data_IF_804203443195
#
_entry.id   IF_804203443195
#
_cell.length_a   1.000
_cell.length_b   1.000
_cell.length_c   1.000
_cell.angle_alpha   90.00
_cell.angle_beta   90.00
_cell.angle_gamma   90.00
#
_symmetry.space_group_name_H-M   'P 1'
#
loop_
_entity.id
_entity.type
_entity.pdbx_description
1 polymer ?
#
# COMPACT_ATOMS: atom_id res chain seq x y z
N UNK A 1 -21.56 10.01 8.34
CA UNK A 1 -21.32 11.05 8.33
C UNK A 1 -21.71 10.73 6.47
N UNK A 2 -22.29 12.30 5.91
CA UNK A 2 -22.98 12.30 5.12
C UNK A 2 -21.64 12.67 4.20
N UNK A 3 -21.80 12.04 2.88
CA UNK A 3 -20.59 12.64 1.65
C UNK A 3 -21.36 13.47 0.77
N UNK A 4 -21.01 14.80 0.91
CA UNK A 4 -21.65 15.52 0.03
C UNK A 4 -20.96 15.98 -1.72
N UNK A 5 -21.81 16.21 -2.77
CA UNK A 5 -20.89 16.13 -4.00
C UNK A 5 -19.41 17.18 -3.77
N UNK A 6 -19.38 18.06 -2.77
CA UNK A 6 -18.17 18.19 -2.67
C UNK A 6 -17.31 17.40 -2.06
N UNK A 7 -17.38 16.79 -1.56
CA UNK A 7 -16.12 15.67 -0.83
C UNK A 7 -15.35 15.18 -1.46
N UNK A 8 -16.09 14.72 -2.75
CA UNK A 8 -15.37 14.15 -3.78
C UNK A 8 -15.36 14.15 -5.38
N UNK A 9 -14.97 14.74 -5.69
CA UNK A 9 -14.95 15.73 -7.26
C UNK A 9 -15.21 14.57 -8.47
N UNK A 10 -16.47 14.47 -8.90
CA UNK A 10 -17.45 13.74 -9.86
C UNK A 10 -17.75 12.37 -9.85
N UNK A 11 -17.91 12.28 -8.29
CA UNK A 11 -18.88 10.85 -7.81
C UNK A 11 -20.05 12.12 -7.34
N UNK A 12 -21.24 11.19 -8.06
CA UNK A 12 -22.75 11.55 -7.53
C UNK A 12 -23.69 10.34 -7.12
N UNK A 13 -23.66 11.13 -5.57
CA UNK A 13 -24.35 9.65 -4.96
C UNK A 13 -25.80 9.84 -5.47
N UNK A 14 -26.65 8.30 -6.26
CA UNK A 14 -27.22 7.63 -7.05
C UNK A 14 -28.60 7.08 -6.04
N UNK A 15 -27.77 6.22 -4.51
CA UNK A 15 -28.72 5.51 -4.20
C UNK A 15 -28.64 5.44 -2.48
N UNK A 16 -29.40 6.10 -1.79
CA UNK A 16 -29.19 6.09 -0.20
C UNK A 16 -29.99 4.66 0.28
N UNK A 17 -29.86 4.23 1.38
CA UNK A 17 -30.76 3.09 1.77
C UNK A 17 -30.13 3.37 3.79
N UNK A 18 -30.95 3.71 4.18
CA UNK A 18 -30.79 3.21 5.73
C UNK A 18 -30.49 1.84 6.41
N UNK A 19 -29.47 1.62 7.20
CA UNK A 19 -29.11 0.22 7.71
C UNK A 19 -28.97 0.78 9.37
N UNK A 20 -29.02 -0.15 10.14
CA UNK A 20 -29.17 -0.40 11.55
C UNK A 20 -27.91 -0.23 11.87
N UNK A 21 -27.76 0.19 13.24
CA UNK A 21 -26.54 0.72 13.86
C UNK A 21 -25.31 -0.52 13.72
N UNK A 22 -25.84 -1.73 13.72
CA UNK A 22 -25.20 -2.88 13.92
C UNK A 22 -24.48 -3.34 12.68
N UNK A 23 -24.87 -3.31 11.76
CA UNK A 23 -25.06 -3.25 9.90
C UNK A 23 -23.84 -2.18 9.56
N UNK A 24 -24.33 -0.97 10.29
CA UNK A 24 -23.62 0.35 9.85
C UNK A 24 -22.20 -0.08 10.45
N UNK A 25 -21.89 0.21 11.67
CA UNK A 25 -20.64 -0.78 11.96
C UNK A 25 -19.94 -1.86 11.66
N UNK A 26 -20.67 -2.76 11.32
CA UNK A 26 -19.59 -3.93 10.36
C UNK A 26 -19.20 -3.62 8.88
N UNK A 27 -19.91 -2.66 8.39
CA UNK A 27 -19.72 -1.44 7.06
C UNK A 27 -18.19 -0.77 7.33
N UNK A 28 -18.55 -0.31 8.19
CA UNK A 28 -17.05 0.98 8.54
C UNK A 28 -15.93 -0.25 9.05
N UNK A 29 -16.38 -1.14 9.84
CA UNK A 29 -15.02 -2.08 10.45
C UNK A 29 -14.03 -2.85 9.11
N UNK A 30 -15.37 -3.12 8.08
CA UNK A 30 -14.69 -3.80 7.07
C UNK A 30 -14.29 -3.17 5.73
N UNK A 31 -15.00 -1.35 5.53
CA UNK A 31 -14.84 -0.83 4.27
C UNK A 31 -13.84 0.58 4.11
N UNK A 32 -13.75 0.83 5.90
CA UNK A 32 -13.00 2.22 5.94
C UNK A 32 -11.27 1.66 6.11
N UNK A 33 -10.75 2.45 4.99
CA UNK A 33 -9.45 2.10 5.36
C UNK A 33 -8.60 3.15 6.77
N UNK A 34 -7.71 2.65 7.21
CA UNK A 34 -7.49 3.12 8.34
C UNK A 34 -7.02 4.38 8.13
N UNK A 35 -7.12 5.65 8.98
CA UNK A 35 -6.65 6.93 8.68
C UNK A 35 -5.73 7.30 9.75
N UNK A 36 -4.51 7.84 9.17
CA UNK A 36 -3.32 8.43 10.32
C UNK A 36 -4.17 9.31 11.05
N UNK A 37 -4.06 9.64 12.61
CA UNK A 37 -4.83 10.48 13.76
C UNK A 37 -4.01 10.73 14.03
N UNK A 38 -2.72 10.81 14.47
CA UNK A 38 -2.06 10.84 15.63
C UNK A 38 -0.65 10.62 15.67
N UNK A 39 0.47 11.25 16.01
CA UNK A 39 1.79 10.56 16.14
C UNK A 39 2.47 10.70 17.44
N UNK A 40 2.97 9.73 18.05
CA UNK A 40 4.07 9.60 19.45
C UNK A 40 5.18 9.58 18.83
N UNK A 41 6.17 10.58 19.52
CA UNK A 41 7.69 10.85 19.09
C UNK A 41 8.20 11.04 20.38
N UNK A 42 9.79 10.67 20.40
CA UNK A 42 10.83 11.04 22.03
C UNK A 42 10.70 12.54 22.27
N UNK A 43 10.60 12.97 22.93
CA UNK A 43 10.22 14.85 22.77
C UNK A 43 11.95 15.46 22.90
N UNK A 44 13.00 14.35 23.85
CA UNK A 44 14.28 14.73 23.49
C UNK A 44 14.67 13.56 22.64
N UNK A 45 16.02 13.89 22.28
CA UNK A 45 16.67 12.81 21.44
C UNK A 45 18.46 13.11 21.20
N UNK A 46 19.68 12.36 21.18
CA UNK A 46 20.90 12.61 21.32
C UNK A 46 21.20 11.86 19.97
N UNK A 47 21.83 12.51 18.94
CA UNK A 47 22.54 12.03 17.93
C UNK A 47 23.53 12.70 17.43
N UNK A 48 24.42 12.23 16.80
CA UNK A 48 26.13 12.37 16.72
C UNK A 48 25.74 13.22 15.27
N UNK A 49 25.00 12.86 14.83
CA UNK A 49 25.21 12.84 13.07
C UNK A 49 23.54 12.60 12.71
N UNK A 50 23.66 13.15 11.36
CA UNK A 50 21.89 12.77 10.46
C UNK A 50 21.80 11.35 10.43
N UNK A 51 22.35 10.67 10.10
CA UNK A 51 22.32 9.13 9.90
C UNK A 51 21.80 8.62 11.59
N UNK A 52 22.07 9.24 12.45
CA UNK A 52 21.61 8.85 14.02
C UNK A 52 20.49 9.17 13.98
N UNK A 53 20.07 10.29 13.73
CA UNK A 53 18.60 11.15 13.51
C UNK A 53 17.89 10.59 12.96
N UNK A 54 18.39 10.11 11.47
CA UNK A 54 17.59 9.40 10.73
C UNK A 54 16.93 8.10 10.98
N UNK A 55 17.68 7.36 11.89
CA UNK A 55 17.23 6.58 12.26
C UNK A 55 16.07 6.38 13.51
N UNK A 56 15.92 7.23 14.07
CA UNK A 56 14.61 7.85 15.39
C UNK A 56 13.52 7.35 13.98
N UNK A 57 12.57 6.80 15.13
CA UNK A 57 10.77 6.92 14.05
C UNK A 57 10.23 7.36 15.23
N UNK A 58 8.79 7.70 14.53
CA UNK A 58 8.07 8.14 15.38
C UNK A 58 6.53 6.89 15.04
N UNK A 59 5.70 6.68 16.19
CA UNK A 59 4.76 6.24 16.05
C UNK A 59 3.55 6.44 15.24
N UNK A 60 3.29 6.50 14.53
CA UNK A 60 2.20 6.69 13.44
C UNK A 60 0.97 5.97 13.94
N UNK A 61 -0.32 6.71 14.96
CA UNK A 61 -1.48 6.06 15.01
C UNK A 61 -2.52 5.85 14.10
N UNK A 62 -3.38 5.41 13.73
CA UNK A 62 -4.80 5.10 12.67
C UNK A 62 -5.75 4.58 13.55
N UNK A 63 -6.76 5.26 13.14
CA UNK A 63 -8.08 5.62 13.24
C UNK A 63 -8.79 4.62 14.13
N UNK A 64 -8.44 3.02 13.33
CA UNK A 64 -8.84 1.73 14.02
C UNK A 64 -7.96 1.28 14.47
N UNK A 65 -6.79 1.75 15.69
CA UNK A 65 -6.38 1.57 16.34
C UNK A 65 -4.89 1.04 16.41
N UNK A 66 -4.69 0.88 15.21
CA UNK A 66 -3.27 -0.22 14.86
C UNK A 66 -2.26 1.27 14.90
N UNK A 67 -1.27 0.57 14.70
CA UNK A 67 -0.14 1.72 14.65
C UNK A 67 1.32 1.50 13.79
N UNK A 68 1.99 1.99 13.16
CA UNK A 68 3.17 1.80 12.30
C UNK A 68 4.15 2.64 12.58
N UNK A 69 5.63 2.09 13.11
CA UNK A 69 7.00 3.04 13.15
C UNK A 69 7.11 3.23 11.79
N UNK A 70 7.16 4.82 11.35
CA UNK A 70 7.40 5.58 10.77
C UNK A 70 8.86 6.34 10.97
N UNK A 71 9.49 6.07 9.34
CA UNK A 71 10.79 7.27 9.19
C UNK A 71 10.17 8.58 9.38
N UNK A 72 10.89 9.21 9.60
CA UNK A 72 10.60 10.99 10.05
C UNK A 72 11.70 11.58 8.77
N UNK A 73 11.27 12.80 8.70
CA UNK A 73 11.68 14.03 7.14
C UNK A 73 12.36 14.86 8.40
N UNK A 74 13.53 14.96 9.10
CA UNK A 74 13.71 16.34 9.57
C UNK A 74 14.29 17.30 9.37
N UNK A 75 13.54 18.46 9.48
CA UNK A 75 14.37 19.43 9.35
C UNK A 75 15.51 19.88 10.14
N UNK A 76 16.64 19.52 9.78
CA UNK A 76 17.81 20.07 10.41
C UNK A 76 18.69 21.19 9.32
N UNK A 77 18.02 22.21 8.56
CA UNK A 77 18.65 23.32 8.53
C UNK A 77 19.21 23.92 9.20
N UNK A 78 19.07 24.08 10.87
CA UNK A 78 19.81 25.29 11.58
C UNK A 78 20.46 24.21 12.55
N UNK A 79 20.90 22.97 12.44
CA UNK A 79 21.73 22.03 12.85
C UNK A 79 23.22 22.34 12.57
N UNK A 80 24.42 22.70 13.16
CA UNK A 80 25.46 22.55 13.53
C UNK A 80 26.51 21.11 14.23
N UNK A 81 26.66 20.12 12.95
CA UNK A 81 26.97 18.88 13.46
C UNK A 81 28.36 18.95 14.07
N UNK A 82 29.05 20.23 14.38
CA UNK A 82 30.26 20.38 14.80
C UNK A 82 30.12 20.76 16.05
N UNK A 83 28.93 21.06 16.66
CA UNK A 83 29.23 21.69 18.02
C UNK A 83 27.80 20.70 18.74
N UNK A 84 28.55 20.55 19.92
CA UNK A 84 27.66 19.87 21.11
C UNK A 84 26.50 21.16 21.63
N UNK A 85 25.46 21.02 20.91
CA UNK A 85 24.36 22.03 21.54
C UNK A 85 22.83 21.33 21.55
N UNK A 86 22.16 22.11 21.90
CA UNK A 86 20.80 21.79 22.50
C UNK A 86 20.19 22.54 20.58
N UNK A 87 19.57 21.74 19.74
CA UNK A 87 18.95 22.31 18.50
C UNK A 87 17.06 22.02 18.63
N UNK A 88 15.86 22.96 18.81
CA UNK A 88 14.91 22.67 18.16
C UNK A 88 14.66 22.30 16.78
N UNK A 89 14.50 21.15 16.59
CA UNK A 89 13.63 20.43 15.12
C UNK A 89 12.45 20.19 15.01
N UNK A 90 12.25 20.77 13.66
CA UNK A 90 10.95 19.89 13.41
C UNK A 90 11.02 18.31 12.27
N UNK A 91 9.90 17.77 12.44
CA UNK A 91 9.84 16.83 11.32
C UNK A 91 8.46 16.27 11.05
N UNK A 92 8.43 15.69 9.91
CA UNK A 92 6.99 15.35 9.05
C UNK A 92 7.21 13.80 8.88
N UNK A 93 6.15 12.50 9.00
CA UNK A 93 6.47 11.78 8.81
C UNK A 93 6.72 11.07 7.34
N UNK A 94 8.00 10.30 7.12
CA UNK A 94 7.53 10.43 5.68
C UNK A 94 6.57 10.02 4.78
N UNK A 95 6.61 10.26 3.80
CA UNK A 95 5.33 9.03 3.04
C UNK A 95 6.19 8.81 1.46
N UNK A 96 6.07 7.14 2.15
CA UNK A 96 6.61 6.65 0.49
C UNK A 96 5.97 6.95 -0.78
N UNK A 97 6.91 7.93 -1.52
CA UNK A 97 6.28 7.98 -2.96
C UNK A 97 6.30 6.56 -3.91
N UNK A 98 5.49 5.97 -4.48
CA UNK A 98 5.31 4.86 -5.26
C UNK A 98 5.21 5.10 -6.27
N UNK A 99 6.36 5.06 -7.66
CA UNK A 99 6.21 4.90 -8.76
C UNK A 99 4.85 4.20 -9.58
N UNK A 100 3.95 5.14 -10.77
CA UNK A 100 2.98 4.64 -10.95
C UNK A 100 3.41 4.93 -12.74
N UNK A 101 2.42 4.20 -13.32
CA UNK A 101 2.26 2.85 -12.79
C UNK A 101 3.58 1.93 -12.61
N UNK A 102 3.19 0.66 -11.83
CA UNK A 102 3.83 -0.67 -11.32
C UNK A 102 4.38 -1.32 -12.78
N UNK A 103 3.03 -1.32 -13.86
CA UNK A 103 3.65 -2.28 -15.15
C UNK A 103 2.25 -1.70 -16.46
N UNK A 104 3.25 -1.20 -16.98
CA UNK A 104 2.24 -1.06 -18.33
C UNK A 104 1.60 -2.34 -19.53
N UNK A 105 -0.01 -1.77 -19.65
CA UNK A 105 -0.96 -2.59 -20.53
C UNK A 105 -1.20 -4.10 -19.69
N UNK A 106 -1.49 -4.03 -18.25
CA UNK A 106 -1.82 -4.28 -17.14
C UNK A 106 -3.34 -3.61 -16.48
N UNK A 107 -4.01 -4.63 -16.29
CA UNK A 107 -5.46 -4.45 -16.05
C UNK A 107 -5.44 -5.10 -15.02
N UNK A 108 -6.48 -5.13 -14.19
CA UNK A 108 -7.15 -5.24 -12.81
C UNK A 108 -5.88 -5.79 -12.16
N UNK A 109 -5.13 -4.78 -11.26
CA UNK A 109 -3.64 -5.28 -11.06
C UNK A 109 -4.40 -5.70 -9.28
N UNK A 110 -3.62 -6.87 -8.87
CA UNK A 110 -3.78 -7.52 -7.33
C UNK A 110 -2.42 -7.75 -6.97
N UNK A 111 -2.91 -7.17 -5.75
CA UNK A 111 -1.15 -7.30 -5.19
C UNK A 111 -1.48 -7.93 -3.49
N UNK A 112 -0.32 -8.83 -3.09
CA UNK A 112 -0.42 -9.52 -1.85
C UNK A 112 1.10 -9.44 -1.14
N UNK A 113 0.75 -9.14 0.26
CA UNK A 113 1.89 -9.97 0.64
C UNK A 113 2.16 -11.13 1.38
N UNK A 114 2.75 -11.99 1.05
CA UNK A 114 2.89 -13.58 1.49
C UNK A 114 4.67 -13.70 1.55
N UNK A 115 5.12 -14.36 2.99
CA UNK A 115 6.03 -14.59 3.78
C UNK A 115 7.33 -13.45 3.35
N UNK A 116 7.07 -12.35 3.38
CA UNK A 116 7.90 -11.27 3.82
C UNK A 116 8.18 -10.54 2.19
N UNK A 117 7.53 -11.36 1.06
CA UNK A 117 7.57 -11.06 -0.09
C UNK A 117 6.42 -10.40 -0.29
N UNK A 118 6.19 -8.85 -1.12
CA UNK A 118 5.44 -8.80 -2.38
C UNK A 118 4.74 -8.85 -3.79
N UNK A 119 3.86 -9.56 -3.88
CA UNK A 119 3.58 -10.11 -4.98
C UNK A 119 2.37 -9.57 -5.80
N UNK A 120 2.65 -9.23 -7.28
CA UNK A 120 1.59 -8.35 -7.92
C UNK A 120 1.47 -9.62 -8.71
N UNK A 121 0.32 -9.49 -9.44
CA UNK A 121 -0.31 -10.01 -10.50
C UNK A 121 -1.66 -9.31 -11.51
N UNK A 122 -1.81 -9.38 -12.33
CA UNK A 122 -2.69 -8.72 -13.66
C UNK A 122 -3.04 -9.87 -14.53
N UNK A 123 -4.22 -8.87 -15.07
CA UNK A 123 -4.71 -9.04 -16.81
C UNK A 123 -3.44 -7.99 -17.45
N UNK A 124 -2.86 -9.10 -18.48
CA UNK A 124 -2.20 -8.89 -19.10
C UNK A 124 -2.84 -8.51 -21.06
N UNK A 125 -3.09 -7.13 -20.75
CA UNK A 125 -3.41 -6.34 -21.91
C UNK A 125 -2.64 -6.26 -23.21
N UNK A 126 -0.81 -7.19 -22.98
CA UNK A 126 -0.29 -7.30 -24.12
C UNK A 126 -0.50 -8.00 -25.28
N UNK A 127 -1.06 -8.98 -24.89
CA UNK A 127 -1.13 -10.19 -25.58
C UNK A 127 -2.74 -10.53 -25.57
N UNK A 128 -3.56 -9.66 -25.73
CA UNK A 128 -4.53 -9.94 -25.29
C UNK A 128 -5.29 -11.15 -24.40
N UNK A 129 -4.66 -10.83 -23.32
CA UNK A 129 -5.50 -11.42 -21.87
C UNK A 129 -5.15 -13.23 -21.95
N UNK A 130 -4.13 -13.38 -23.04
CA UNK A 130 -3.85 -14.76 -22.83
C UNK A 130 -2.39 -15.27 -21.97
N UNK A 131 -2.18 -14.40 -21.43
CA UNK A 131 -0.82 -14.80 -20.22
C UNK A 131 -1.26 -14.15 -18.79
N UNK A 132 -1.25 -15.34 -17.72
CA UNK A 132 -0.90 -14.61 -16.45
C UNK A 132 0.86 -14.56 -16.04
N UNK A 133 0.99 -13.40 -15.56
CA UNK A 133 2.53 -13.31 -15.02
C UNK A 133 2.77 -12.62 -13.63
N UNK A 134 3.42 -13.16 -12.66
CA UNK A 134 3.63 -12.84 -11.21
C UNK A 134 4.51 -12.11 -11.24
N UNK A 135 5.00 -10.87 -10.15
CA UNK A 135 6.07 -10.30 -9.62
C UNK A 135 6.27 -10.62 -8.44
N UNK A 136 7.63 -10.77 -8.12
CA UNK A 136 7.84 -10.84 -6.62
C UNK A 136 9.14 -9.92 -6.23
N UNK A 137 9.05 -9.32 -5.19
CA UNK A 137 9.72 -7.95 -4.84
C UNK A 137 9.73 -8.32 -3.05
N UNK A 138 11.04 -7.49 -2.48
CA UNK A 138 11.08 -7.46 -1.44
C UNK A 138 10.30 -6.25 -1.01
N UNK A 139 10.07 -5.15 -1.66
CA UNK A 139 9.37 -3.98 -1.45
C UNK A 139 8.12 -3.79 -2.74
N UNK A 140 7.58 -3.36 -2.43
CA UNK A 140 6.75 -1.99 -3.75
C UNK A 140 7.29 -1.38 -4.87
N UNK A 141 8.05 -0.54 -4.10
CA UNK A 141 8.85 -0.34 -4.93
C UNK A 141 9.70 -0.73 -6.48
N UNK A 142 10.24 -2.21 -6.19
CA UNK A 142 11.13 -2.64 -6.25
C UNK A 142 10.12 -3.60 -7.66
N UNK A 143 9.04 -3.75 -7.23
CA UNK A 143 8.04 -4.44 -8.08
C UNK A 143 7.68 -3.78 -9.56
N UNK A 144 8.00 -2.29 -9.78
CA UNK A 144 8.13 -1.88 -10.48
C UNK A 144 9.33 -2.04 -11.79
N UNK A 145 10.16 -2.46 -11.67
CA UNK A 145 11.64 -3.17 -12.26
C UNK A 145 11.93 -4.76 -11.85
N UNK A 146 11.02 -5.36 -10.70
CA UNK A 146 10.84 -6.94 -11.01
C UNK A 146 10.44 -7.55 -12.57
N UNK A 147 11.04 -8.81 -12.56
CA UNK A 147 11.21 -9.97 -13.49
C UNK A 147 9.47 -10.20 -13.33
N UNK A 148 8.86 -10.16 -14.95
CA UNK A 148 7.59 -10.67 -15.33
C UNK A 148 8.52 -12.27 -15.24
N UNK A 149 7.28 -12.93 -14.28
CA UNK A 149 7.16 -14.74 -14.49
C UNK A 149 6.07 -15.47 -14.73
N UNK A 150 5.83 -15.81 -15.78
CA UNK A 150 4.87 -16.42 -16.66
C UNK A 150 4.72 -17.54 -15.77
N UNK A 151 2.85 -17.54 -15.03
CA UNK A 151 2.60 -18.56 -14.18
C UNK A 151 1.60 -19.54 -14.87
N UNK A 152 0.68 -18.85 -15.95
CA UNK A 152 -0.42 -19.47 -16.74
C UNK A 152 -0.16 -18.71 -17.78
N UNK A 153 0.01 -19.69 -19.00
CA UNK A 153 -0.82 -19.34 -20.43
C UNK A 153 -2.46 -19.95 -20.66
N UNK A 154 -3.26 -19.70 -21.88
CA UNK A 154 -4.48 -19.98 -22.10
C UNK A 154 -4.40 -21.40 -23.14
N UNK A 155 -3.04 -21.10 -23.67
CA UNK A 155 -2.22 -22.39 -24.89
C UNK A 155 -2.02 -24.03 -24.05
N UNK A 156 -1.33 -23.55 -23.44
CA UNK A 156 -1.17 -25.10 -22.65
C UNK A 156 -1.89 -25.81 -21.80
N UNK A 157 -3.34 -25.33 -21.72
CA UNK A 157 -4.08 -26.40 -20.78
C UNK A 157 -5.65 -26.56 -21.45
N UNK A 158 -6.20 -27.84 -22.04
CA UNK A 158 -7.09 -27.48 -22.25
C UNK A 158 -8.34 -26.86 -22.21
N UNK A 159 -8.35 -26.92 -20.58
CA UNK A 159 -9.38 -26.60 -19.58
C UNK A 159 -9.20 -25.07 -19.04
N UNK A 160 -8.33 -24.37 -19.87
CA UNK A 160 -7.91 -22.78 -19.36
C UNK A 160 -8.75 -22.37 -20.30
N UNK A 161 -9.76 -21.07 -20.04
CA UNK A 161 -10.13 -20.38 -21.20
C UNK A 161 -8.99 -19.88 -21.92
N UNK A 162 -10.09 -19.15 -23.15
CA UNK A 162 -8.90 -18.11 -23.76
C UNK A 162 -8.84 -17.14 -23.59
N UNK A 163 -9.32 -16.53 -22.63
CA UNK A 163 -8.98 -15.08 -21.84
C UNK A 163 -8.40 -15.55 -20.34
N UNK A 164 -7.85 -14.68 -19.72
CA UNK A 164 -7.12 -14.94 -18.18
C UNK A 164 -7.02 -13.54 -17.81
N UNK A 165 -8.87 -13.24 -17.41
CA UNK A 165 -9.12 -12.17 -16.49
C UNK A 165 -8.96 -12.00 -14.67
N UNK A 166 -8.70 -10.59 -14.69
CA UNK A 166 -8.88 -9.97 -13.22
C UNK A 166 -8.64 -11.43 -12.06
N UNK A 167 -7.00 -11.64 -12.27
CA UNK A 167 -6.37 -12.79 -11.81
C UNK A 167 -6.17 -11.90 -10.12
N UNK A 168 -6.41 -12.69 -8.81
CA UNK A 168 -6.08 -12.24 -7.64
C UNK A 168 -5.30 -12.99 -6.81
N UNK A 169 -4.96 -12.77 -5.82
CA UNK A 169 -3.70 -13.30 -5.19
C UNK A 169 -4.47 -13.70 -3.51
N UNK A 170 -4.37 -14.63 -2.96
CA UNK A 170 -4.99 -15.15 -1.58
C UNK A 170 -4.18 -15.50 -1.05
N UNK A 171 -4.04 -15.54 0.18
CA UNK A 171 -3.63 -16.26 0.78
C UNK A 171 -4.46 -16.98 1.66
N UNK A 172 -4.40 -18.26 1.98
CA UNK A 172 -5.38 -19.29 2.29
C UNK A 172 -4.73 -20.44 3.39
N UNK A 173 -4.72 -20.79 4.76
CA UNK A 173 -4.03 -21.83 5.78
C UNK A 173 -2.36 -21.24 5.66
N UNK A 174 -2.07 -20.15 4.84
CA UNK A 174 -0.59 -19.94 4.67
C UNK A 174 -0.15 -20.39 3.36
N UNK A 175 -0.89 -20.30 2.50
CA UNK A 175 -0.77 -21.15 0.74
C UNK A 175 -1.24 -19.98 0.22
N UNK A 176 -0.27 -19.70 -0.61
CA UNK A 176 -0.71 -18.31 -2.05
C UNK A 176 -1.37 -19.27 -2.92
N UNK A 177 -2.46 -18.74 -3.39
CA UNK A 177 -3.38 -19.14 -4.27
C UNK A 177 -4.04 -17.96 -5.61
N UNK A 178 -3.38 -18.38 -6.30
CA UNK A 178 -4.64 -17.53 -7.65
C UNK A 178 -6.43 -17.88 -8.28
N UNK A 179 -6.42 -17.12 -8.16
CA UNK A 179 -7.80 -16.88 -8.73
C UNK A 179 -8.09 -16.03 -9.96
N UNK A 180 -8.41 -16.50 -10.81
CA UNK A 180 -8.57 -15.31 -12.08
C UNK A 180 -10.46 -16.05 -13.00
N UNK A 181 -11.04 -15.22 -13.53
CA UNK A 181 -11.85 -15.55 -14.53
C UNK A 181 -11.67 -16.44 -15.59
#
# INVERSE_FOLDING_TARGET
>A
SEVSEDDILGVVPENEFEVDNETGKRLEDKFMVPCHIANEYPVSVTAANKEELDAIKAKAIYSDGTFAMKRVDWDVTNVDWNKEEEYEITGKIHQDVFKFPIAYNRADPCMAMWKGKYYFISTNDADHEHTIYIREADSIPELVTAEDHLILDAYTYEHVGNLLWAPELHVVEGRLYIFHA
#
